data_IF_059481896179
#
_entry.id   IF_059481896179
#
_cell.length_a   1.000
_cell.length_b   1.000
_cell.length_c   1.000
_cell.angle_alpha   90.00
_cell.angle_beta   90.00
_cell.angle_gamma   90.00
#
_symmetry.space_group_name_H-M   'P 1'
#
loop_
_entity.id
_entity.type
_entity.pdbx_description
1 polymer ?
#
# COMPACT_ATOMS: atom_id res chain seq x y z
N UNK A 1 38.70 14.80 -4.86
CA UNK A 1 37.68 13.73 -4.33
C UNK A 1 36.60 13.82 -5.48
N UNK A 2 37.08 12.39 -5.64
CA UNK A 2 35.97 12.04 -7.14
C UNK A 2 34.28 11.85 -6.65
N UNK A 3 33.57 12.61 -7.11
CA UNK A 3 31.74 12.59 -6.96
C UNK A 3 31.48 11.17 -7.56
N UNK A 4 31.06 9.99 -6.28
CA UNK A 4 30.74 8.56 -6.61
C UNK A 4 29.14 9.02 -7.60
N UNK A 5 29.92 8.75 -8.97
CA UNK A 5 28.53 8.70 -10.03
C UNK A 5 27.99 7.30 -9.17
N UNK A 6 26.57 7.73 -8.19
CA UNK A 6 25.77 6.55 -8.10
C UNK A 6 24.88 6.29 -9.13
N UNK A 7 24.92 4.95 -9.46
CA UNK A 7 24.68 4.69 -10.60
C UNK A 7 22.93 4.20 -10.43
N UNK A 8 21.45 4.21 -10.78
CA UNK A 8 20.12 4.04 -10.52
C UNK A 8 20.40 2.86 -9.75
N UNK A 9 19.82 3.44 -8.32
CA UNK A 9 19.86 2.12 -7.33
C UNK A 9 18.67 1.19 -7.58
N UNK A 10 19.39 0.01 -7.81
CA UNK A 10 19.18 -1.40 -7.64
C UNK A 10 17.23 -1.38 -7.14
N UNK A 11 16.76 -2.09 -7.30
CA UNK A 11 15.22 -2.29 -7.00
C UNK A 11 15.63 -3.49 -5.63
N UNK A 12 15.15 -3.85 -4.46
CA UNK A 12 15.09 -4.37 -3.86
C UNK A 12 14.26 -5.42 -3.72
N UNK A 13 12.84 -5.06 -4.31
CA UNK A 13 11.78 -5.90 -4.64
C UNK A 13 11.19 -5.21 -6.27
N UNK A 14 11.26 -6.35 -7.32
CA UNK A 14 11.10 -6.26 -8.70
C UNK A 14 10.12 -6.72 -9.24
N UNK A 15 8.65 -6.21 -9.26
CA UNK A 15 7.61 -7.05 -10.05
C UNK A 15 7.16 -6.35 -11.69
N UNK A 16 7.31 -7.70 -12.01
CA UNK A 16 7.13 -7.73 -13.92
C UNK A 16 5.79 -8.76 -13.91
N UNK A 17 4.89 -7.68 -14.72
CA UNK A 17 3.87 -8.35 -15.30
C UNK A 17 3.40 -9.44 -14.60
N UNK A 18 3.10 -9.07 -13.26
CA UNK A 18 2.24 -10.15 -12.53
C UNK A 18 1.17 -10.29 -12.59
N UNK A 19 0.46 -11.15 -12.45
CA UNK A 19 -0.89 -12.25 -12.75
C UNK A 19 -1.51 -12.86 -11.86
N UNK A 20 -2.27 -13.04 -11.50
CA UNK A 20 -3.07 -13.92 -10.41
C UNK A 20 -4.56 -14.17 -10.40
N UNK A 21 -4.28 -14.84 -11.29
CA UNK A 21 -6.58 -15.41 -11.40
C UNK A 21 -6.56 -16.56 -10.72
N UNK A 22 -8.20 -16.37 -9.89
CA UNK A 22 -8.13 -17.37 -9.14
C UNK A 22 -9.69 -18.63 -10.14
N UNK A 23 -9.34 -19.57 -10.27
CA UNK A 23 -10.15 -20.18 -11.28
C UNK A 23 -11.35 -20.70 -10.18
N UNK A 24 -13.02 -19.87 -10.56
CA UNK A 24 -14.26 -20.37 -10.09
C UNK A 24 -14.53 -21.65 -10.42
N UNK A 25 -14.63 -22.26 -9.34
CA UNK A 25 -15.84 -23.66 -10.01
C UNK A 25 -17.05 -23.56 -9.33
N UNK A 26 -17.43 -24.43 -10.46
CA UNK A 26 -19.29 -24.53 -10.27
C UNK A 26 -19.81 -25.45 -8.75
N UNK A 27 -20.62 -25.42 -8.42
CA UNK A 27 -21.51 -26.70 -7.71
C UNK A 27 -21.76 -27.65 -8.07
N UNK A 28 -21.08 -28.97 -7.50
CA UNK A 28 -21.50 -29.79 -8.17
C UNK A 28 -20.35 -31.22 -7.82
N UNK A 29 -20.62 -32.70 -8.30
CA UNK A 29 -19.77 -33.32 -8.20
C UNK A 29 -18.73 -33.17 -9.27
N UNK A 30 -18.67 -32.83 -10.49
CA UNK A 30 -17.57 -33.09 -11.60
C UNK A 30 -16.74 -31.48 -10.98
N UNK A 31 -17.14 -30.10 -9.98
CA UNK A 31 -16.22 -28.92 -10.07
C UNK A 31 -15.77 -28.55 -11.24
N UNK A 32 -16.87 -28.13 -12.22
CA UNK A 32 -16.52 -27.96 -13.74
C UNK A 32 -15.97 -26.16 -13.57
N UNK A 33 -15.19 -25.86 -14.02
CA UNK A 33 -14.14 -24.18 -13.49
C UNK A 33 -15.92 -23.86 -14.49
N UNK A 34 -16.28 -22.81 -14.11
CA UNK A 34 -17.52 -21.79 -14.34
C UNK A 34 -16.61 -20.44 -15.03
N UNK A 35 -15.72 -20.14 -14.73
CA UNK A 35 -14.89 -18.93 -14.82
C UNK A 35 -13.67 -18.53 -14.15
N UNK A 36 -13.29 -17.24 -14.30
CA UNK A 36 -12.04 -16.98 -13.15
C UNK A 36 -12.48 -15.30 -12.87
N UNK A 37 -11.70 -15.54 -11.59
CA UNK A 37 -11.44 -13.71 -11.01
C UNK A 37 -10.21 -13.49 -11.44
N UNK A 38 -10.25 -12.51 -11.98
CA UNK A 38 -9.19 -11.88 -12.59
C UNK A 38 -8.66 -10.50 -11.50
N UNK A 39 -7.82 -11.13 -10.38
CA UNK A 39 -7.53 -10.57 -9.05
C UNK A 39 -6.36 -9.33 -9.23
N UNK A 40 -5.36 -9.42 -10.29
CA UNK A 40 -4.07 -9.47 -10.86
C UNK A 40 -3.90 -9.70 -12.13
N UNK A 41 -3.48 -7.85 -12.63
CA UNK A 41 -3.68 -8.57 -13.99
C UNK A 41 -2.21 -7.19 -14.78
N UNK A 42 -1.57 -7.82 -15.22
CA UNK A 42 -0.15 -6.76 -15.70
C UNK A 42 0.34 -6.07 -14.49
N UNK A 43 0.37 -6.64 -13.38
CA UNK A 43 1.03 -5.48 -12.30
C UNK A 43 2.43 -5.42 -12.57
N UNK A 44 3.10 -4.56 -12.79
CA UNK A 44 4.80 -4.26 -12.49
C UNK A 44 4.82 -2.46 -11.53
N UNK A 45 5.88 -3.05 -10.93
CA UNK A 45 6.42 -1.59 -10.27
C UNK A 45 7.65 -2.08 -9.44
N UNK A 46 8.83 -1.34 -9.01
CA UNK A 46 9.68 -1.83 -8.19
C UNK A 46 9.78 -0.67 -6.86
N UNK A 47 10.60 -1.44 -5.84
CA UNK A 47 10.59 -0.81 -5.05
C UNK A 47 12.13 -0.77 -4.27
N UNK A 48 12.61 0.78 -3.79
CA UNK A 48 13.97 0.64 -3.75
C UNK A 48 14.28 0.26 -2.46
N UNK A 49 15.63 0.72 -2.29
CA UNK A 49 16.38 0.42 -0.60
C UNK A 49 15.53 1.24 0.38
N UNK A 50 15.09 1.27 1.51
CA UNK A 50 15.03 2.71 2.37
C UNK A 50 13.64 3.80 1.70
N UNK A 51 12.53 2.93 0.65
CA UNK A 51 11.66 3.40 0.37
C UNK A 51 10.67 2.84 0.98
N UNK A 52 9.46 4.09 0.95
CA UNK A 52 8.19 3.52 1.14
C UNK A 52 6.97 3.31 -0.18
N UNK A 53 6.78 2.57 -0.88
CA UNK A 53 6.25 2.49 -2.07
C UNK A 53 4.53 2.57 -1.50
N UNK A 54 3.54 2.93 -1.85
CA UNK A 54 2.16 2.96 -1.50
C UNK A 54 1.83 2.40 -2.72
N UNK A 55 0.83 1.00 -2.58
CA UNK A 55 -0.27 0.60 -3.04
C UNK A 55 -1.80 0.93 -3.19
N UNK A 56 -2.52 1.59 -3.48
CA UNK A 56 -4.02 1.91 -3.00
C UNK A 56 -4.78 1.83 -4.35
N UNK A 57 -6.19 2.10 -3.70
CA UNK A 57 -7.22 1.73 -4.40
C UNK A 57 -8.27 1.47 -3.80
N UNK A 58 -9.95 1.18 -4.51
CA UNK A 58 -10.69 0.88 -3.89
C UNK A 58 -10.31 -0.64 -3.35
N UNK A 59 -11.96 -1.07 -2.62
CA UNK A 59 -11.44 -2.35 -1.75
C UNK A 59 -11.82 -3.60 -2.97
N UNK A 60 -11.37 -4.42 -2.86
CA UNK A 60 -11.09 -5.84 -3.74
C UNK A 60 -10.86 -5.43 -5.17
N UNK A 61 -10.09 -4.66 -5.05
CA UNK A 61 -9.07 -3.93 -6.72
C UNK A 61 -7.93 -5.00 -6.34
N UNK A 62 -7.60 -5.83 -5.71
CA UNK A 62 -6.28 -6.98 -5.77
C UNK A 62 -5.17 -6.40 -4.96
N UNK A 63 -5.41 -5.42 -4.05
CA UNK A 63 -3.99 -4.94 -3.33
C UNK A 63 -3.17 -6.20 -2.61
N UNK A 64 -4.04 -6.42 -1.64
CA UNK A 64 -3.74 -7.68 -0.52
C UNK A 64 -3.63 -9.18 -1.51
N UNK A 65 -4.47 -9.28 -2.33
CA UNK A 65 -3.68 -10.17 -3.30
C UNK A 65 -2.13 -10.33 -4.02
N UNK A 66 -1.88 -8.77 -4.38
CA UNK A 66 -0.60 -8.48 -4.79
C UNK A 66 0.38 -8.90 -3.57
N UNK A 67 0.34 -7.97 -2.82
CA UNK A 67 0.95 -8.39 -1.04
C UNK A 67 1.29 -9.90 -1.00
N UNK A 68 0.49 -10.48 -1.20
CA UNK A 68 0.14 -11.99 -0.80
C UNK A 68 0.92 -12.70 -1.78
N UNK A 69 0.76 -12.36 -3.10
CA UNK A 69 1.61 -13.47 -3.98
C UNK A 69 2.93 -12.41 -4.36
N UNK A 70 3.29 -11.35 -3.80
CA UNK A 70 4.88 -10.90 -3.41
C UNK A 70 5.80 -11.88 -2.59
N UNK A 71 5.14 -12.36 -1.35
CA UNK A 71 5.29 -13.55 -0.69
C UNK A 71 5.80 -14.52 -0.56
N UNK A 72 4.89 -15.07 -1.96
CA UNK A 72 4.68 -16.36 -2.36
C UNK A 72 3.87 -17.24 -1.20
N UNK A 73 2.83 -16.81 -1.04
CA UNK A 73 1.73 -17.19 0.21
C UNK A 73 0.73 -17.62 -0.95
N UNK A 74 0.33 -17.06 -2.20
CA UNK A 74 0.20 -17.40 -3.33
C UNK A 74 0.43 -17.57 -4.44
N UNK A 75 0.22 -18.81 -5.25
CA UNK A 75 1.18 -18.71 -6.60
C UNK A 75 0.68 -17.58 -7.71
N UNK A 76 1.43 -17.11 -8.22
CA UNK A 76 1.46 -16.36 -9.41
C UNK A 76 0.89 -16.82 -10.48
N UNK A 77 -0.23 -16.81 -11.20
CA UNK A 77 -0.05 -17.29 -12.30
C UNK A 77 0.23 -16.92 -13.74
N UNK A 78 1.10 -15.74 -14.03
CA UNK A 78 2.01 -15.24 -14.65
C UNK A 78 2.89 -14.59 -14.30
N UNK A 79 3.99 -13.94 -14.71
CA UNK A 79 4.47 -12.84 -14.23
C UNK A 79 5.91 -13.23 -13.67
N UNK A 80 6.82 -12.33 -12.88
CA UNK A 80 8.10 -12.52 -11.81
C UNK A 80 8.12 -11.39 -10.91
N UNK A 81 8.32 -12.01 -10.00
CA UNK A 81 8.89 -11.41 -8.74
C UNK A 81 9.74 -11.41 -8.35
N UNK A 82 10.99 -10.30 -8.21
CA UNK A 82 12.23 -10.61 -8.17
C UNK A 82 13.15 -9.65 -6.69
N UNK A 83 13.03 -10.96 -5.55
CA UNK A 83 14.28 -10.24 -4.61
C UNK A 83 15.73 -10.10 -4.64
N UNK A 84 15.52 -9.16 -5.25
CA UNK A 84 17.21 -8.91 -5.53
C UNK A 84 17.51 -9.76 -7.08
N UNK A 85 18.58 -10.26 -7.03
CA UNK A 85 18.86 -10.99 -8.42
C UNK A 85 17.89 -12.40 -8.10
N UNK A 86 17.07 -12.50 -7.25
CA UNK A 86 16.25 -14.17 -6.85
C UNK A 86 14.91 -14.26 -7.26
N UNK A 87 14.55 -14.94 -8.45
CA UNK A 87 12.82 -15.11 -8.89
C UNK A 87 11.72 -15.45 -7.86
N UNK A 88 11.44 -15.26 -7.21
CA UNK A 88 10.36 -15.54 -5.75
C UNK A 88 9.62 -16.48 -6.23
N UNK A 89 8.67 -16.48 -7.84
CA UNK A 89 7.75 -17.25 -8.23
C UNK A 89 7.98 -18.37 -8.42
N UNK A 90 9.79 -18.63 -8.49
CA UNK A 90 10.36 -20.32 -9.18
C UNK A 90 11.06 -20.74 -8.42
N UNK A 91 11.04 -20.30 -7.27
CA UNK A 91 11.36 -20.79 -5.64
C UNK A 91 10.75 -22.50 -5.47
N UNK A 92 11.78 -23.28 -4.85
CA UNK A 92 11.28 -24.00 -4.03
C UNK A 92 10.96 -24.01 -2.72
N UNK A 93 9.91 -24.27 -2.01
CA UNK A 93 9.54 -24.20 -0.61
C UNK A 93 10.32 -24.19 0.74
N UNK A 94 11.45 -24.75 0.11
CA UNK A 94 12.58 -24.36 1.36
C UNK A 94 13.50 -22.96 1.41
N UNK A 95 13.83 -22.79 -0.07
CA UNK A 95 14.46 -21.69 -0.21
C UNK A 95 13.82 -20.27 0.04
N UNK A 96 12.12 -20.48 -0.28
CA UNK A 96 11.52 -19.56 -0.23
C UNK A 96 11.35 -19.27 1.77
N UNK A 97 11.30 -20.37 2.13
CA UNK A 97 11.18 -20.12 3.59
C UNK A 97 12.71 -19.56 4.06
N UNK A 98 13.99 -19.80 3.69
CA UNK A 98 15.00 -19.27 4.06
C UNK A 98 14.51 -17.23 3.57
N UNK A 99 14.39 -17.03 2.43
CA UNK A 99 14.15 -15.81 2.15
C UNK A 99 12.99 -15.40 2.98
N UNK A 100 12.12 -15.83 3.41
CA UNK A 100 10.83 -14.91 4.38
C UNK A 100 11.61 -14.63 5.60
N UNK A 101 12.85 -14.81 6.26
CA UNK A 101 13.58 -13.94 7.07
C UNK A 101 13.81 -12.59 6.53
N UNK A 102 13.45 -12.47 5.55
CA UNK A 102 13.90 -11.16 5.03
C UNK A 102 13.11 -10.26 4.51
N UNK A 103 11.85 -11.23 4.05
CA UNK A 103 10.65 -10.49 3.21
C UNK A 103 9.46 -11.01 4.56
N UNK A 104 9.01 -9.58 5.60
CA UNK A 104 7.68 -9.89 6.37
C UNK A 104 6.50 -9.43 6.21
N UNK A 105 5.16 -9.46 6.46
CA UNK A 105 4.21 -9.12 6.12
C UNK A 105 3.60 -8.10 7.29
N UNK A 106 2.73 -7.90 7.56
CA UNK A 106 1.64 -7.10 8.50
C UNK A 106 0.47 -7.48 8.13
N UNK A 107 -0.77 -8.48 8.63
CA UNK A 107 -1.68 -8.42 8.07
C UNK A 107 -2.74 -7.12 8.26
N UNK A 108 -3.97 -7.11 7.79
CA UNK A 108 -4.91 -5.99 7.57
C UNK A 108 -5.69 -5.94 9.36
N UNK A 109 -5.71 -6.99 9.92
CA UNK A 109 -6.65 -7.58 11.11
C UNK A 109 -5.61 -7.80 12.14
N UNK A 110 -5.35 -6.96 13.10
CA UNK A 110 -3.99 -7.59 14.42
C UNK A 110 -5.02 -8.49 15.39
N UNK A 111 -6.33 -8.93 15.63
CA UNK A 111 -7.03 -9.60 16.18
C UNK A 111 -6.83 -11.48 15.52
N UNK A 112 -7.50 -10.92 14.43
CA UNK A 112 -6.98 -12.71 13.72
C UNK A 112 -5.57 -13.07 13.53
N UNK A 113 -4.72 -12.01 13.43
CA UNK A 113 -2.75 -11.84 13.13
C UNK A 113 -2.41 -12.87 14.64
N UNK A 114 -2.86 -12.23 15.75
CA UNK A 114 -1.90 -12.85 17.02
C UNK A 114 -3.17 -14.14 17.76
N UNK A 115 -2.27 -15.22 18.01
CA UNK A 115 -2.75 -16.39 18.96
C UNK A 115 -3.34 -16.12 20.09
N UNK A 116 -4.84 -15.77 20.16
CA UNK A 116 -5.27 -15.11 21.68
C UNK A 116 -5.37 -16.25 23.10
N UNK A 117 -4.02 -17.46 22.53
CA UNK A 117 -4.11 -18.38 23.66
C UNK A 117 -2.68 -18.23 24.13
N UNK A 118 -1.84 -17.56 23.05
CA UNK A 118 -0.61 -17.35 23.51
C UNK A 118 -0.31 -16.14 24.20
N UNK A 119 0.81 -15.43 25.55
CA UNK A 119 1.25 -14.69 25.70
C UNK A 119 2.34 -13.72 24.79
N UNK A 120 2.01 -12.67 24.78
CA UNK A 120 2.72 -11.96 24.06
C UNK A 120 4.54 -12.14 23.62
N UNK A 121 4.92 -12.70 24.73
CA UNK A 121 6.54 -12.85 24.58
C UNK A 121 6.29 -13.97 23.72
N UNK A 122 5.90 -15.27 23.94
CA UNK A 122 5.38 -16.23 22.84
C UNK A 122 4.66 -16.14 21.53
N UNK A 123 4.49 -15.37 21.19
CA UNK A 123 3.84 -14.63 19.75
C UNK A 123 4.86 -13.72 19.34
N UNK A 124 5.91 -12.57 20.13
CA UNK A 124 7.23 -12.53 19.30
C UNK A 124 8.36 -13.39 19.11
N UNK A 125 8.18 -14.21 20.41
CA UNK A 125 9.13 -15.02 19.61
C UNK A 125 9.20 -16.10 18.79
N UNK A 126 7.71 -16.36 18.52
CA UNK A 126 7.32 -17.36 17.67
C UNK A 126 8.16 -17.40 16.29
N UNK A 127 8.43 -16.27 15.25
CA UNK A 127 9.53 -16.47 14.65
C UNK A 127 10.92 -17.22 14.49
N UNK A 128 11.57 -16.02 15.06
CA UNK A 128 12.98 -17.35 16.06
C UNK A 128 12.95 -18.39 16.12
N UNK A 129 11.79 -19.08 16.89
CA UNK A 129 11.26 -20.59 16.82
C UNK A 129 11.89 -20.95 15.64
N UNK A 130 10.62 -20.64 15.09
CA UNK A 130 10.12 -21.36 13.38
C UNK A 130 11.46 -21.39 12.63
N UNK A 131 12.26 -20.34 12.63
CA UNK A 131 13.92 -20.37 12.19
C UNK A 131 14.80 -20.95 12.60
N UNK A 132 14.70 -21.17 14.40
CA UNK A 132 15.77 -21.62 14.57
C UNK A 132 16.72 -20.93 14.96
N UNK A 133 16.16 -19.40 15.76
CA UNK A 133 16.96 -18.25 16.00
C UNK A 133 16.57 -18.49 17.34
N UNK A 134 16.19 -18.89 18.06
CA UNK A 134 16.05 -18.67 19.26
C UNK A 134 16.80 -19.26 20.00
N UNK A 135 17.55 -17.97 20.57
CA UNK A 135 19.02 -18.51 21.46
C UNK A 135 18.67 -18.31 23.24
N UNK A 136 19.78 -18.58 23.78
CA UNK A 136 19.47 -18.29 25.59
C UNK A 136 19.34 -17.06 25.64
N UNK A 137 19.49 -15.81 25.16
CA UNK A 137 19.08 -14.49 25.03
C UNK A 137 18.01 -14.14 24.57
N UNK A 138 17.41 -15.29 24.01
CA UNK A 138 15.82 -14.64 23.01
C UNK A 138 14.86 -14.22 23.48
N UNK A 139 14.64 -14.00 25.24
CA UNK A 139 14.06 -13.49 25.99
C UNK A 139 14.42 -12.04 26.13
N UNK A 140 15.46 -11.77 26.50
CA UNK A 140 16.17 -10.45 26.17
C UNK A 140 15.60 -9.41 24.76
N UNK A 141 15.94 -10.83 23.79
CA UNK A 141 15.70 -9.87 22.56
C UNK A 141 14.48 -9.67 22.35
N UNK A 142 13.86 -10.69 22.63
CA UNK A 142 11.67 -9.93 22.92
C UNK A 142 11.61 -8.73 23.64
N UNK A 143 12.11 -8.67 24.52
CA UNK A 143 12.17 -7.65 25.77
C UNK A 143 12.18 -6.17 24.86
N UNK A 144 13.43 -6.34 23.99
CA UNK A 144 14.07 -5.21 23.21
C UNK A 144 12.95 -4.91 22.25
N UNK A 145 12.74 -6.09 21.56
CA UNK A 145 11.80 -5.70 20.22
C UNK A 145 10.29 -5.60 20.97
N UNK A 146 10.09 -5.47 22.20
CA UNK A 146 8.88 -5.00 22.86
C UNK A 146 8.79 -3.29 23.34
N UNK A 147 10.58 -3.22 23.86
CA UNK A 147 10.84 -1.37 24.01
C UNK A 147 10.71 -0.92 22.93
N UNK A 148 11.72 -1.68 21.41
CA UNK A 148 11.41 -0.82 20.30
C UNK A 148 9.84 -0.25 19.98
N UNK A 149 9.21 -0.95 19.88
CA UNK A 149 7.49 -0.91 19.80
C UNK A 149 6.99 0.31 20.46
N UNK A 150 7.44 0.72 22.21
CA UNK A 150 6.80 1.45 22.45
C UNK A 150 5.62 0.65 23.61
N UNK A 151 6.32 -0.57 23.44
CA UNK A 151 5.40 -1.43 24.29
C UNK A 151 6.45 -1.93 26.18
N UNK A 152 5.43 -1.64 27.25
CA UNK A 152 6.62 -1.89 28.16
C UNK A 152 6.65 -3.52 28.58
N UNK A 153 8.08 -3.91 28.36
CA UNK A 153 8.50 -5.16 28.07
C UNK A 153 8.16 -6.27 29.30
N UNK A 154 7.61 -5.57 30.30
CA UNK A 154 7.13 -6.09 31.72
C UNK A 154 5.70 -7.14 31.31
N UNK A 155 5.21 -5.98 30.21
CA UNK A 155 3.83 -6.85 29.84
C UNK A 155 3.75 -8.05 29.39
N UNK A 156 5.05 -8.25 28.40
CA UNK A 156 5.10 -9.55 27.85
C UNK A 156 4.66 -11.11 27.79
N UNK A 157 3.88 -11.32 29.28
CA UNK A 157 3.27 -12.46 30.03
C UNK A 157 1.90 -12.06 29.72
N UNK A 158 1.67 -11.00 29.63
CA UNK A 158 -0.19 -11.03 29.18
C UNK A 158 -0.26 -11.55 28.11
N UNK A 159 -1.61 -11.37 27.80
CA UNK A 159 -2.54 -12.19 26.86
C UNK A 159 -3.44 -11.06 25.61
N UNK A 160 -3.01 -11.44 24.49
CA UNK A 160 -3.87 -10.54 23.53
C UNK A 160 -4.60 -9.69 23.70
N UNK A 161 -5.38 -10.22 24.31
CA UNK A 161 -7.26 -9.46 24.66
C UNK A 161 -6.90 -8.34 25.69
N UNK A 162 -6.10 -8.74 26.46
CA UNK A 162 -5.78 -7.92 27.13
C UNK A 162 -4.73 -6.25 26.99
N UNK A 163 -4.68 -5.76 25.37
CA UNK A 163 -4.37 -4.89 25.08
C UNK A 163 -5.21 -4.17 23.89
N UNK A 164 -5.38 -2.65 24.05
CA UNK A 164 -5.88 -1.92 23.09
C UNK A 164 -5.50 -2.48 21.66
N UNK A 165 -6.11 -2.02 20.57
CA UNK A 165 -6.12 -1.99 19.14
C UNK A 165 -4.51 -1.16 18.82
N UNK A 166 -4.74 -0.15 18.80
CA UNK A 166 -3.16 0.12 18.60
C UNK A 166 -1.84 -0.76 19.51
N UNK A 167 -1.81 -1.20 20.42
CA UNK A 167 -1.06 -2.17 21.16
C UNK A 167 -0.82 -3.11 20.86
N UNK A 168 -1.76 -3.86 20.00
CA UNK A 168 -1.61 -5.65 19.32
C UNK A 168 -0.78 -5.30 17.76
N UNK A 169 -1.43 -3.92 17.28
CA UNK A 169 -1.01 -3.29 16.26
C UNK A 169 0.38 -3.76 16.40
N UNK A 170 1.23 -2.75 17.87
CA UNK A 170 2.54 -2.53 17.82
C UNK A 170 3.06 -4.27 18.10
N UNK A 171 2.29 -5.41 18.64
CA UNK A 171 2.36 -6.70 19.11
C UNK A 171 3.24 -7.20 17.43
N UNK A 172 2.23 -7.06 16.73
CA UNK A 172 2.21 -7.66 15.33
C UNK A 172 3.45 -7.27 14.70
N UNK A 173 3.94 -5.78 14.92
CA UNK A 173 4.96 -5.14 14.29
C UNK A 173 6.59 -5.92 15.36
N UNK A 174 6.33 -5.70 16.29
CA UNK A 174 7.65 -6.56 17.11
C UNK A 174 7.77 -7.71 16.37
N UNK A 175 7.02 -9.06 16.41
CA UNK A 175 6.59 -9.85 15.98
C UNK A 175 7.56 -9.97 14.19
N UNK A 176 6.96 -9.35 13.69
CA UNK A 176 7.53 -9.25 11.99
C UNK A 176 8.78 -8.88 12.04
N UNK A 177 9.12 -7.88 12.92
CA UNK A 177 10.95 -7.45 13.49
C UNK A 177 11.43 -8.63 13.88
N UNK A 178 10.95 -9.42 14.62
CA UNK A 178 11.59 -10.65 15.12
C UNK A 178 12.74 -11.30 13.95
N UNK A 179 12.85 -11.27 13.04
CA UNK A 179 13.58 -11.43 12.21
C UNK A 179 14.72 -10.58 11.79
N UNK A 180 14.50 -9.49 11.86
CA UNK A 180 15.42 -8.15 10.90
C UNK A 180 15.37 -8.19 9.97
N UNK A 181 14.41 -8.17 9.19
CA UNK A 181 13.83 -8.06 7.58
C UNK A 181 14.51 -6.91 7.29
N UNK A 182 14.37 -6.77 5.76
CA UNK A 182 14.59 -5.93 4.55
C UNK A 182 13.56 -5.02 4.11
N UNK A 183 12.40 -6.04 4.01
CA UNK A 183 11.12 -5.56 3.57
C UNK A 183 10.14 -5.84 4.00
N UNK A 184 9.12 -5.09 4.54
CA UNK A 184 8.20 -5.50 5.27
C UNK A 184 7.39 -4.90 4.53
N UNK A 185 5.58 -5.90 4.07
CA UNK A 185 4.89 -5.23 3.19
C UNK A 185 3.61 -5.12 4.52
N UNK A 186 3.02 -4.12 4.27
CA UNK A 186 2.34 -3.64 5.31
C UNK A 186 0.58 -3.35 4.90
N UNK A 187 0.09 -4.86 4.87
CA UNK A 187 -1.33 -5.07 4.47
C UNK A 187 -2.40 -4.34 5.51
N UNK A 188 -3.00 -2.63 4.91
CA UNK A 188 -3.74 -1.85 5.41
C UNK A 188 -3.68 -1.67 7.23
N UNK A 189 -2.04 -1.15 7.87
CA UNK A 189 -1.74 -1.58 8.69
C UNK A 189 -2.37 -0.61 9.98
N UNK A 190 -3.48 -0.09 9.39
CA UNK A 190 -4.27 1.38 10.63
C UNK A 190 -5.63 1.17 9.89
N UNK A 191 -6.18 0.36 9.06
CA UNK A 191 -7.62 0.14 8.51
C UNK A 191 -8.57 -0.30 10.24
N UNK A 192 -8.20 -0.54 10.96
CA UNK A 192 -9.16 -0.97 12.06
C UNK A 192 -8.65 -0.31 13.62
N UNK A 193 -7.81 0.67 12.96
CA UNK A 193 -7.37 1.57 14.27
C UNK A 193 -8.19 2.88 14.35
N UNK A 194 -8.84 3.31 15.50
CA UNK A 194 -8.76 4.98 15.52
C UNK A 194 -7.71 5.78 15.25
N UNK A 195 -8.25 7.30 14.50
CA UNK A 195 -7.36 8.01 14.03
C UNK A 195 -6.49 8.09 14.81
N UNK A 196 -6.35 8.62 15.58
CA UNK A 196 -5.56 9.43 17.32
C UNK A 196 -4.45 7.88 16.98
N UNK A 197 -4.83 6.97 17.30
CA UNK A 197 -4.02 5.69 16.86
C UNK A 197 -3.01 5.10 15.65
N UNK A 198 -3.94 5.25 14.94
CA UNK A 198 -3.15 6.07 13.38
C UNK A 198 -2.25 6.15 13.64
N UNK A 199 -2.29 7.50 13.98
CA UNK A 199 -0.92 8.54 13.69
C UNK A 199 0.31 8.03 14.68
N UNK A 200 0.00 7.74 16.07
CA UNK A 200 1.04 6.90 16.45
C UNK A 200 1.66 5.41 15.61
N UNK A 201 0.95 4.45 15.03
CA UNK A 201 1.39 3.78 14.83
C UNK A 201 2.43 3.78 13.30
N UNK A 202 1.95 4.71 12.58
CA UNK A 202 2.52 5.75 11.92
C UNK A 202 3.74 6.19 11.79
N UNK A 203 3.75 6.83 12.58
CA UNK A 203 4.91 7.28 13.48
C UNK A 203 6.29 6.84 13.67
N UNK A 204 5.68 5.73 14.44
CA UNK A 204 6.50 4.66 15.01
C UNK A 204 7.16 3.70 13.32
N UNK A 205 5.87 3.48 12.53
CA UNK A 205 6.43 2.90 11.23
C UNK A 205 7.55 3.95 10.79
N UNK A 206 7.53 4.85 10.88
CA UNK A 206 8.87 6.12 9.93
C UNK A 206 10.27 5.96 10.77
N UNK A 207 9.65 6.12 12.29
CA UNK A 207 11.26 5.68 13.31
C UNK A 207 11.66 4.62 12.84
N UNK A 208 10.89 3.33 12.90
CA UNK A 208 11.71 2.49 12.40
C UNK A 208 12.34 2.04 11.23
N UNK A 209 11.64 2.68 10.31
CA UNK A 209 12.17 2.61 8.53
C UNK A 209 13.65 3.20 9.03
N UNK A 210 13.97 4.51 9.91
CA UNK A 210 14.92 4.99 9.92
C UNK A 210 15.78 4.68 10.49
N UNK A 211 15.88 3.75 11.40
CA UNK A 211 16.54 3.29 12.66
C UNK A 211 16.68 1.93 11.90
N UNK A 212 16.15 1.65 11.45
CA UNK A 212 16.56 -0.29 10.59
C UNK A 212 16.83 -0.31 9.58
N UNK A 213 16.55 0.93 8.34
CA UNK A 213 16.82 0.73 7.17
C UNK A 213 15.93 -0.44 6.36
N UNK A 214 14.80 0.00 6.88
CA UNK A 214 13.85 -0.82 6.32
C UNK A 214 13.40 -0.30 4.99
N UNK A 215 12.69 -1.29 4.02
CA UNK A 215 11.57 -0.69 2.54
C UNK A 215 10.31 -1.20 3.08
N UNK A 216 9.58 -0.71 2.82
CA UNK A 216 8.23 -0.39 2.84
C UNK A 216 7.46 -0.63 1.69
N UNK A 217 6.71 -1.58 1.56
CA UNK A 217 5.32 -1.71 0.66
C UNK A 217 3.93 -1.53 1.47
N UNK A 218 3.26 -0.39 1.14
CA UNK A 218 2.39 0.14 2.11
C UNK A 218 1.29 0.27 1.05
N UNK A 219 0.22 -0.81 1.82
CA UNK A 219 -0.97 -1.42 1.50
C UNK A 219 -2.21 -0.41 1.71
N UNK A 220 -3.04 -0.04 1.20
CA UNK A 220 -4.00 0.74 1.85
C UNK A 220 -5.12 0.96 0.82
N UNK A 221 -6.41 1.38 1.47
CA UNK A 221 -7.63 2.21 0.94
C UNK A 221 -7.77 3.75 0.84
N UNK A 222 -7.38 4.36 2.02
CA UNK A 222 -6.68 5.53 2.62
C UNK A 222 -5.78 6.33 1.81
N UNK A 223 -6.15 7.61 0.99
CA UNK A 223 -5.15 8.35 0.45
C UNK A 223 -5.06 9.33 0.81
N UNK A 224 -5.37 9.71 2.43
CA UNK A 224 -5.17 10.51 3.46
C UNK A 224 -4.17 10.09 4.00
N UNK A 225 -4.07 8.74 4.74
CA UNK A 225 -2.80 8.10 5.14
C UNK A 225 -1.70 8.06 4.01
N UNK A 226 -1.96 7.52 3.14
CA UNK A 226 -0.83 7.55 2.29
C UNK A 226 0.31 8.68 2.14
N UNK A 227 -0.47 9.62 1.98
CA UNK A 227 0.13 11.31 1.36
C UNK A 227 1.45 11.03 2.58
N UNK A 228 1.02 10.49 3.73
CA UNK A 228 2.01 11.08 4.38
C UNK A 228 3.21 10.31 5.15
N UNK A 229 2.84 9.10 4.43
CA UNK A 229 3.91 7.61 4.76
C UNK A 229 4.85 7.66 3.46
N UNK A 230 4.41 7.60 2.23
CA UNK A 230 5.19 7.00 0.65
C UNK A 230 5.88 7.84 0.04
N UNK A 231 6.97 7.49 -0.51
CA UNK A 231 7.48 8.23 -1.19
C UNK A 231 6.77 8.69 -2.45
N UNK A 232 6.89 7.26 -3.09
CA UNK A 232 5.92 7.01 -4.69
C UNK A 232 4.80 6.15 -4.65
N UNK A 233 3.80 6.47 -4.98
CA UNK A 233 2.18 5.82 -5.44
C UNK A 233 1.98 5.20 -6.48
N UNK A 234 1.47 3.91 -6.34
CA UNK A 234 1.05 3.10 -7.70
C UNK A 234 -0.35 2.95 -7.32
N UNK A 235 -1.63 3.83 -7.80
CA UNK A 235 -2.86 3.40 -7.89
C UNK A 235 -3.45 2.30 -8.76
N UNK A 236 -4.38 1.24 -8.03
CA UNK A 236 -5.01 0.36 -8.44
C UNK A 236 -6.18 0.65 -8.52
N UNK A 237 -6.66 -0.38 -10.07
CA UNK A 237 -8.10 -0.74 -10.12
C UNK A 237 -8.53 -1.82 -10.70
N UNK A 238 -9.57 -2.71 -10.36
CA UNK A 238 -9.64 -3.54 -11.26
C UNK A 238 -8.42 -4.65 -11.50
N UNK A 239 -7.69 -4.75 -10.73
CA UNK A 239 -6.34 -6.00 -10.79
C UNK A 239 -5.23 -5.06 -11.70
N UNK A 240 -5.32 -3.83 -12.00
CA UNK A 240 -4.41 -3.01 -12.62
C UNK A 240 -4.06 -1.92 -12.03
N UNK A 241 -1.98 -1.54 -12.43
CA UNK A 241 -2.14 -0.16 -11.66
C UNK A 241 -2.54 0.80 -12.71
N UNK A 242 -3.40 1.70 -12.64
CA UNK A 242 -3.95 2.90 -13.88
C UNK A 242 -2.70 4.18 -13.51
N UNK A 243 -2.00 4.99 -12.62
CA UNK A 243 -1.42 5.83 -12.25
C UNK A 243 -0.12 5.60 -11.39
N UNK A 244 1.15 5.49 -11.54
CA UNK A 244 2.37 5.59 -10.81
C UNK A 244 3.17 7.05 -10.89
N UNK A 245 3.01 7.30 -9.78
CA UNK A 245 3.96 8.84 -9.19
C UNK A 245 4.73 9.49 -7.81
N UNK A 246 5.17 10.00 -8.14
CA UNK A 246 5.65 10.65 -6.42
C UNK A 246 4.15 10.80 -5.15
N UNK A 247 4.56 10.83 -4.56
CA UNK A 247 3.32 11.02 -3.46
C UNK A 247 3.15 12.29 -3.77
N UNK A 248 3.99 13.63 -3.84
CA UNK A 248 3.56 14.95 -4.21
C UNK A 248 2.69 15.07 -5.64
N UNK A 249 3.97 14.66 -6.88
CA UNK A 249 3.12 14.56 -8.47
C UNK A 249 1.96 14.04 -7.96
N UNK A 250 1.28 13.00 -7.51
CA UNK A 250 -0.18 12.50 -7.73
C UNK A 250 -1.10 13.58 -7.05
N UNK A 251 -0.82 13.88 -5.68
CA UNK A 251 -1.44 14.77 -4.93
C UNK A 251 -1.79 16.40 -5.41
N UNK A 252 -0.85 16.67 -6.46
CA UNK A 252 -0.34 18.11 -7.27
C UNK A 252 -1.12 17.66 -8.54
N UNK A 253 -0.74 17.28 -9.67
CA UNK A 253 -1.38 16.82 -10.62
C UNK A 253 -1.55 15.68 -11.09
N UNK A 254 -2.76 15.24 -10.63
CA UNK A 254 -3.24 13.35 -11.01
C UNK A 254 -3.69 13.39 -12.31
N UNK A 255 -3.31 12.54 -12.98
CA UNK A 255 -3.69 12.29 -14.38
C UNK A 255 -4.76 11.51 -15.11
N UNK A 256 -4.76 10.22 -14.14
CA UNK A 256 -5.97 9.42 -14.57
C UNK A 256 -7.16 9.45 -13.61
N UNK A 257 -8.39 9.96 -14.43
CA UNK A 257 -9.45 10.18 -13.89
C UNK A 257 -10.34 9.63 -12.50
N UNK A 258 -9.87 8.19 -12.50
CA UNK A 258 -9.87 7.38 -11.06
C UNK A 258 -9.09 7.90 -9.56
N UNK A 259 -7.72 8.64 -10.42
CA UNK A 259 -6.94 9.31 -9.58
C UNK A 259 -7.83 10.50 -8.60
N UNK A 260 -7.89 11.00 -9.43
CA UNK A 260 -8.85 12.31 -9.64
C UNK A 260 -9.80 12.44 -8.50
N UNK A 261 -11.02 11.29 -8.72
CA UNK A 261 -11.92 11.32 -8.38
C UNK A 261 -11.50 10.76 -6.60
N UNK A 262 -10.41 9.68 -6.37
CA UNK A 262 -9.92 8.60 -5.14
C UNK A 262 -9.51 10.77 -4.70
N UNK A 263 -8.80 11.50 -5.06
CA UNK A 263 -8.32 12.53 -3.99
C UNK A 263 -9.43 13.43 -3.86
N UNK A 264 -10.43 13.51 -4.64
CA UNK A 264 -11.77 14.48 -5.07
C UNK A 264 -12.24 14.01 -3.21
N UNK A 265 -12.30 12.52 -2.93
CA UNK A 265 -13.25 12.54 -1.74
C UNK A 265 -12.47 12.48 -0.61
N UNK A 266 -10.71 12.66 -0.22
CA UNK A 266 -10.30 13.00 0.92
C UNK A 266 -10.77 14.37 1.31
N UNK A 267 -11.58 14.36 2.82
CA UNK A 267 -12.04 15.22 3.07
C UNK A 267 -10.51 16.33 3.63
N UNK A 268 -10.92 17.64 3.45
CA UNK A 268 -10.12 18.77 3.82
C UNK A 268 -10.18 19.40 5.34
N UNK A 269 -8.99 19.77 5.98
CA UNK A 269 -9.13 20.03 7.41
C UNK A 269 -9.82 21.68 7.71
N UNK A 270 -9.49 21.92 6.24
CA UNK A 270 -10.27 23.93 6.53
C UNK A 270 -12.59 23.55 5.48
N UNK A 271 -12.92 23.93 6.92
CA UNK A 271 -14.64 23.83 6.36
C UNK A 271 -15.10 24.67 5.02
N UNK A 272 -14.15 25.46 5.21
CA UNK A 272 -14.66 26.69 4.35
C UNK A 272 -14.21 26.22 2.67
N UNK A 273 -12.79 25.48 2.92
CA UNK A 273 -12.12 25.06 1.01
C UNK A 273 -13.42 23.76 1.21
N UNK A 274 -13.70 22.82 1.81
CA UNK A 274 -14.22 21.72 2.41
C UNK A 274 -15.86 21.96 1.26
N UNK A 275 -16.36 23.02 2.10
CA UNK A 275 -17.85 23.39 1.35
C UNK A 275 -17.76 23.89 0.06
N UNK A 276 -16.86 24.39 -0.17
CA UNK A 276 -16.55 25.24 -1.50
C UNK A 276 -16.13 24.24 -2.43
N UNK A 277 -15.57 22.97 -2.26
CA UNK A 277 -15.03 22.07 -2.95
C UNK A 277 -16.33 20.96 -3.91
N UNK A 278 -15.88 20.95 -5.16
CA UNK A 278 -16.96 20.07 -5.91
C UNK A 278 -16.25 18.59 -5.82
N UNK A 279 -17.00 17.65 -5.50
CA UNK A 279 -16.86 16.73 -5.00
C UNK A 279 -16.82 15.96 -6.74
N UNK A 280 -15.79 14.60 -7.15
CA UNK A 280 -16.03 13.73 -8.56
C UNK A 280 -16.97 12.92 -7.68
N UNK A 281 -18.00 12.44 -7.81
CA UNK A 281 -19.17 11.44 -7.55
C UNK A 281 -19.02 10.64 -8.90
N UNK A 282 -18.54 9.62 -8.69
CA UNK A 282 -18.35 8.44 -9.55
C UNK A 282 -19.45 7.79 -9.65
N UNK A 283 -20.56 7.36 -11.17
CA UNK A 283 -21.37 6.78 -10.67
C UNK A 283 -21.49 5.32 -11.35
N UNK A 284 -22.49 4.64 -10.72
CA UNK A 284 -22.34 3.24 -11.02
C UNK A 284 -21.68 2.54 -9.86
N UNK A 285 -21.84 1.12 -10.16
CA UNK A 285 -20.92 -0.15 -9.10
C UNK A 285 -19.45 -0.23 -9.45
N UNK A 286 -18.73 -0.59 -9.17
CA UNK A 286 -17.25 -0.96 -9.14
C UNK A 286 -17.40 -2.10 -10.08
N UNK A 287 -17.29 -2.28 -11.00
CA UNK A 287 -17.51 -3.79 -11.90
C UNK A 287 -16.83 -5.34 -11.44
N UNK A 288 -17.63 -6.28 -11.78
CA UNK A 288 -17.31 -7.67 -11.24
C UNK A 288 -15.43 -7.91 -12.01
N UNK A 289 -14.55 -8.22 -10.64
CA UNK A 289 -13.38 -8.63 -11.25
C UNK A 289 -13.48 -10.32 -11.83
N UNK A 290 -14.54 -10.93 -11.58
CA UNK A 290 -15.24 -12.29 -12.45
C UNK A 290 -15.53 -11.65 -13.99
N UNK A 291 -15.96 -10.72 -14.16
CA UNK A 291 -16.16 -10.34 -15.48
C UNK A 291 -15.74 -8.52 -15.97
N UNK A 292 -14.17 -8.33 -15.95
CA UNK A 292 -13.92 -6.82 -16.37
C UNK A 292 -14.60 -6.65 -17.56
N UNK A 293 -14.69 -5.17 -17.58
CA UNK A 293 -14.83 -4.44 -18.79
C UNK A 293 -13.23 -4.31 -19.77
N UNK A 294 -13.95 -4.45 -20.86
CA UNK A 294 -13.15 -4.97 -22.20
C UNK A 294 -12.42 -3.46 -22.15
N UNK A 295 -11.27 -3.22 -22.57
CA UNK A 295 -10.53 -2.03 -22.99
C UNK A 295 -10.36 -1.43 -21.70
N UNK A 296 -10.22 0.00 -21.71
CA UNK A 296 -9.95 1.00 -19.95
C UNK A 296 -11.34 0.14 -19.67
N UNK A 297 -10.71 -0.63 -18.27
CA UNK A 297 -11.30 -1.00 -17.00
C UNK A 297 -12.35 -0.25 -16.49
N UNK A 298 -12.06 0.89 -15.93
CA UNK A 298 -12.79 2.60 -15.54
C UNK A 298 -13.53 3.10 -16.25
N UNK A 299 -13.66 2.74 -17.71
CA UNK A 299 -14.79 3.30 -18.76
C UNK A 299 -16.30 3.50 -18.52
N UNK A 300 -16.82 2.96 -17.60
CA UNK A 300 -18.06 2.47 -17.18
C UNK A 300 -18.08 3.29 -15.66
N UNK A 301 -17.09 3.56 -15.52
CA UNK A 301 -17.64 5.08 -13.89
C UNK A 301 -16.94 6.22 -14.42
N UNK A 302 -16.01 6.38 -15.80
CA UNK A 302 -15.31 7.16 -16.05
C UNK A 302 -16.00 8.65 -16.38
N UNK A 303 -15.81 9.55 -15.61
CA UNK A 303 -16.73 10.97 -15.83
C UNK A 303 -16.51 11.73 -17.43
N UNK A 304 -15.11 11.50 -18.00
CA UNK A 304 -14.79 11.52 -19.10
C UNK A 304 -15.16 11.50 -20.39
N UNK A 305 -15.51 9.92 -20.00
CA UNK A 305 -16.05 8.56 -20.95
C UNK A 305 -18.01 9.07 -21.25
N UNK A 306 -18.56 9.91 -20.07
CA UNK A 306 -20.20 9.78 -19.95
C UNK A 306 -19.95 11.19 -20.72
N UNK A 307 -19.36 12.09 -20.56
CA UNK A 307 -20.01 13.78 -20.56
C UNK A 307 -18.43 14.27 -21.76
N UNK A 308 -17.34 14.18 -22.05
CA UNK A 308 -16.96 14.46 -22.80
C UNK A 308 -16.17 14.00 -23.84
N UNK A 309 -15.94 12.56 -24.07
CA UNK A 309 -15.30 12.23 -25.04
C UNK A 309 -16.28 12.06 -26.37
N UNK A 310 -15.94 11.98 -27.82
CA UNK A 310 -16.56 11.91 -28.97
C UNK A 310 -17.25 10.04 -28.60
N UNK A 311 -17.92 10.26 -29.70
CA UNK A 311 -17.62 8.52 -30.02
C UNK A 311 -16.78 7.64 -31.03
N UNK A 312 -16.27 7.89 -31.37
CA UNK A 312 -14.76 7.39 -31.95
C UNK A 312 -13.45 7.34 -31.13
N UNK A 313 -13.61 7.99 -29.58
CA UNK A 313 -12.93 8.38 -28.51
C UNK A 313 -13.48 7.45 -27.44
N UNK A 314 -15.07 7.18 -27.56
CA UNK A 314 -15.14 6.32 -26.51
C UNK A 314 -15.03 4.76 -27.11
N UNK A 315 -15.25 4.22 -28.33
CA UNK A 315 -15.07 3.50 -29.04
C UNK A 315 -13.39 2.88 -28.60
N UNK A 316 -12.38 3.86 -28.63
CA UNK A 316 -10.76 3.40 -28.66
C UNK A 316 -11.27 3.00 -26.50
N UNK A 317 -11.68 3.55 -26.22
CA UNK A 317 -11.61 3.28 -24.61
C UNK A 317 -12.31 1.43 -23.88
N UNK A 318 -13.45 1.10 -25.30
CA UNK A 318 -13.98 -0.31 -25.34
C UNK A 318 -13.37 -1.04 -25.84
N UNK A 319 -12.26 -0.90 -27.22
CA UNK A 319 -11.34 -1.76 -27.39
C UNK A 319 -10.07 -2.01 -26.69
N UNK A 320 -9.65 -0.21 -26.51
CA UNK A 320 -7.99 -0.70 -26.39
C UNK A 320 -7.72 -0.48 -25.07
N UNK A 321 -6.72 -1.42 -24.88
CA UNK A 321 -6.62 -1.35 -22.81
C UNK A 321 -5.57 0.16 -23.03
N UNK A 322 -5.89 1.15 -22.37
CA UNK A 322 -4.55 2.11 -22.37
C UNK A 322 -3.60 1.60 -21.44
N UNK A 323 -2.46 1.91 -22.38
CA UNK A 323 -0.78 1.32 -21.80
C UNK A 323 -0.71 2.62 -20.38
N UNK A 324 0.45 1.97 -19.63
CA UNK A 324 0.57 2.91 -19.07
C UNK A 324 1.79 3.58 -19.01
N UNK A 325 1.98 5.11 -19.59
CA UNK A 325 2.55 5.68 -20.47
C UNK A 325 2.60 7.49 -19.36
N UNK A 326 3.50 8.28 -19.73
CA UNK A 326 3.94 9.57 -19.55
C UNK A 326 3.57 10.19 -20.48
N UNK A 327 2.04 11.06 -20.43
CA UNK A 327 1.34 12.35 -21.14
C UNK A 327 1.60 13.70 -21.00
N UNK A 328 2.86 13.63 -20.39
CA UNK A 328 3.26 15.48 -20.01
C UNK A 328 3.38 15.54 -18.87
N UNK A 329 2.70 14.81 -18.07
CA UNK A 329 2.23 14.92 -16.52
C UNK A 329 3.74 14.91 -15.88
N UNK A 330 4.65 14.37 -16.48
CA UNK A 330 6.06 13.72 -15.57
C UNK A 330 5.72 12.68 -15.08
N UNK A 331 4.89 11.49 -15.13
CA UNK A 331 4.77 10.31 -14.53
C UNK A 331 3.70 9.82 -14.94
N UNK A 332 3.68 8.14 -15.12
CA UNK A 332 2.85 7.63 -16.28
C UNK A 332 1.33 7.13 -15.88
N UNK A 333 0.19 6.91 -16.53
CA UNK A 333 -0.97 7.12 -16.46
C UNK A 333 -1.09 6.11 -17.55
N UNK A 334 -2.20 5.08 -16.92
CA UNK A 334 -2.98 4.16 -18.23
C UNK A 334 -4.59 4.84 -18.55
N UNK A 335 -4.61 6.10 -19.33
CA UNK A 335 -5.54 6.34 -20.03
C UNK A 335 -5.49 6.96 -21.02
N UNK A 336 -6.29 7.23 -22.09
CA UNK A 336 -6.31 7.27 -23.88
C UNK A 336 -6.20 9.06 -23.64
N UNK A 337 -6.74 9.16 -22.31
CA UNK A 337 -7.54 10.80 -22.92
C UNK A 337 -6.74 11.37 -21.60
N UNK A 338 -5.70 11.19 -20.57
CA UNK A 338 -4.96 12.16 -19.76
C UNK A 338 -4.91 13.58 -19.63
N UNK A 339 -4.84 13.97 -20.65
CA UNK A 339 -4.49 15.59 -21.16
C UNK A 339 -5.81 16.48 -20.87
N UNK A 340 -7.25 15.21 -21.21
CA UNK A 340 -8.36 16.38 -21.44
C UNK A 340 -8.85 16.20 -19.59
N UNK A 341 -8.62 15.20 -19.40
CA UNK A 341 -8.64 15.10 -17.62
C UNK A 341 -8.02 16.33 -16.66
N UNK A 342 -6.65 17.10 -17.13
CA UNK A 342 -6.30 17.94 -16.81
C UNK A 342 -6.32 18.80 -16.38
N UNK A 343 -7.51 19.41 -17.56
CA UNK A 343 -8.15 20.51 -17.94
C UNK A 343 -9.40 20.94 -16.99
N UNK A 344 -9.92 19.60 -16.36
CA UNK A 344 -10.93 19.48 -15.61
C UNK A 344 -10.70 19.78 -14.26
N UNK A 345 -9.21 19.28 -13.62
CA UNK A 345 -8.69 19.21 -12.62
C UNK A 345 -8.26 21.46 -12.22
N UNK A 346 -8.01 22.02 -13.47
CA UNK A 346 -7.56 23.25 -13.32
C UNK A 346 -8.62 24.09 -12.78
N UNK A 347 -9.58 23.92 -12.78
CA UNK A 347 -10.97 24.62 -12.28
C UNK A 347 -11.54 24.35 -11.15
N UNK A 348 -10.83 23.59 -10.62
CA UNK A 348 -10.95 22.91 -8.88
C UNK A 348 -10.26 22.85 -7.99
N UNK A 349 -8.78 22.73 -8.65
CA UNK A 349 -7.73 21.88 -7.22
C UNK A 349 -6.27 22.77 -6.76
N UNK A 350 -6.90 24.00 -6.75
CA UNK A 350 -5.88 24.40 -5.89
C UNK A 350 -5.61 24.43 -4.77
N UNK A 351 -5.17 23.38 -4.44
CA UNK A 351 -4.48 22.40 -2.95
C UNK A 351 -3.43 23.71 -2.84
N UNK A 352 -3.36 24.59 -1.47
CA UNK A 352 -2.56 25.68 -1.15
C UNK A 352 -2.02 24.28 -0.24
N UNK A 353 -0.34 24.28 -0.63
CA UNK A 353 0.36 23.60 0.28
C UNK A 353 0.92 24.55 1.26
N UNK A 354 -0.01 24.15 2.40
CA UNK A 354 0.16 24.69 3.81
C UNK A 354 1.49 24.46 4.16
N UNK A 355 3.01 25.58 4.08
CA UNK A 355 4.24 25.18 4.74
C UNK A 355 3.87 25.13 6.21
N UNK A 356 4.75 23.89 6.50
CA UNK A 356 4.08 23.66 7.66
C UNK A 356 5.88 23.90 8.70
N UNK A 357 6.00 24.83 8.66
CA UNK A 357 7.00 25.81 9.54
C UNK A 357 6.02 25.86 11.07
N UNK A 358 7.29 25.57 12.05
CA UNK A 358 6.58 25.55 13.69
C UNK A 358 6.32 27.14 13.48
N UNK A 359 5.52 28.04 13.79
CA UNK A 359 5.73 29.50 14.52
C UNK A 359 6.02 29.64 15.49
N UNK A 360 7.22 29.90 15.84
CA UNK A 360 7.18 30.35 17.40
C UNK A 360 6.46 31.48 18.20
N UNK A 361 5.77 30.47 19.76
CA UNK A 361 5.12 30.90 20.17
C UNK A 361 6.13 32.05 21.06
N UNK A 362 5.77 33.35 20.57
CA UNK A 362 6.18 34.58 21.71
C UNK A 362 5.10 34.46 22.66
N UNK A 363 5.45 34.61 23.90
CA UNK A 363 5.30 34.27 25.03
C UNK A 363 4.48 35.99 25.31
N UNK A 364 3.44 36.75 25.87
CA UNK A 364 3.14 37.87 26.06
C UNK A 364 4.00 38.41 27.60
N UNK A 365 4.08 39.44 27.61
CA UNK A 365 4.84 40.51 28.50
C UNK A 365 4.31 40.51 29.48
N UNK A 366 4.55 40.17 30.86
CA UNK A 366 4.41 40.08 32.02
C UNK A 366 4.85 41.85 32.11
N UNK A 367 3.28 43.36 32.21
CA UNK A 367 4.08 44.06 32.87
C UNK A 367 3.34 44.21 34.06
N UNK A 368 4.29 44.28 35.08
CA UNK A 368 3.85 44.58 36.35
C UNK A 368 4.09 46.29 36.59
N UNK A 369 3.17 46.50 37.76
CA UNK A 369 3.50 48.14 37.84
C UNK A 369 4.57 48.22 38.97
#
# INVERSE_FOLDING_TARGET
MTADVCGPAQPVLSVRNLVKHFPVRGHGLARRLVGEVHAVCDVSFDLYPHETFGLVGESGCGKTTTARVLLNLQPATAGHVHYQDTDLTRLPRKAMQRLRRELQIIFQDPYAALDPRLPVNEIVAEPLRIHGLFSPSGREDVRELLALVGLNPEHGNRYPHEFSGGQRQRIGIARALALRPKVLILDEPVSALDVSIQAGVLNLLKDLQAQLGLSYLFVSHDLSVVRHVTDRIAVMYLGRIVETATAEELFTTPAHPYTQALISAIPLPDPRKERARQRIILNGDVPSPANPPSGCRFRTRCPLFAAQLTDGQRQRCITDIPPLVDHGHGHPAACHYADLSSSCASRGLSVAIGDGSPRSMREPGVSSP
#
